data_IF_383904409713
#
_entry.id   IF_383904409713
#
_cell.length_a   1.000
_cell.length_b   1.000
_cell.length_c   1.000
_cell.angle_alpha   90.00
_cell.angle_beta   90.00
_cell.angle_gamma   90.00
#
_symmetry.space_group_name_H-M   'P 1'
#
loop_
_entity.id
_entity.type
_entity.pdbx_description
1 polymer ?
#
# COMPACT_ATOMS: atom_id res chain seq x y z
N UNK A 1 -12.06 0.44 13.88
CA UNK A 1 -10.93 0.72 13.73
C UNK A 1 -10.60 1.20 11.58
N UNK A 2 -9.45 2.52 11.75
CA UNK A 2 -9.40 3.04 10.57
C UNK A 2 -8.20 2.31 10.21
N UNK A 3 -8.55 1.87 8.53
CA UNK A 3 -7.01 1.53 7.84
C UNK A 3 -7.15 2.26 6.54
N UNK A 4 -6.03 2.60 6.51
CA UNK A 4 -5.49 3.11 4.70
C UNK A 4 -4.73 2.13 4.18
N UNK A 5 -5.59 1.36 3.00
CA UNK A 5 -5.17 0.75 2.27
C UNK A 5 -4.07 1.10 1.03
N UNK A 6 -2.87 0.61 0.89
CA UNK A 6 -2.15 1.30 0.16
C UNK A 6 -1.16 0.20 -1.05
N UNK A 7 -1.41 0.62 -2.31
CA UNK A 7 -0.37 -0.10 -3.56
C UNK A 7 1.21 -0.48 -3.31
N UNK A 8 2.01 -1.35 -2.43
CA UNK A 8 3.33 -1.00 -1.93
C UNK A 8 4.31 -0.83 -3.02
N UNK A 9 3.70 -1.14 -4.67
CA UNK A 9 4.39 -1.18 -5.66
C UNK A 9 4.20 0.24 -6.09
N UNK A 10 3.38 0.63 -6.65
CA UNK A 10 3.00 2.23 -6.97
C UNK A 10 3.72 3.35 -5.80
N UNK A 11 3.73 3.02 -4.47
CA UNK A 11 4.23 3.78 -4.04
C UNK A 11 5.74 3.97 -3.33
N UNK A 12 6.08 2.26 -3.10
CA UNK A 12 7.71 2.12 -2.95
C UNK A 12 8.80 1.93 -4.06
N UNK A 13 7.99 1.88 -4.77
CA UNK A 13 8.66 1.86 -6.16
C UNK A 13 8.41 2.86 -7.37
N UNK A 14 7.75 3.64 -6.68
CA UNK A 14 7.33 4.48 -7.92
C UNK A 14 8.64 4.88 -9.13
N UNK A 15 7.90 5.76 -9.76
CA UNK A 15 9.02 6.28 -11.55
C UNK A 15 9.93 7.32 -10.59
N UNK A 16 9.25 8.22 -9.47
CA UNK A 16 9.97 9.28 -9.26
C UNK A 16 10.79 8.74 -8.22
N UNK A 17 10.88 7.94 -7.24
CA UNK A 17 11.64 7.25 -6.03
C UNK A 17 12.54 6.67 -7.46
N UNK A 18 12.27 5.91 -8.36
CA UNK A 18 13.49 5.08 -9.06
C UNK A 18 14.79 6.05 -9.91
N UNK A 19 13.54 6.87 -10.28
CA UNK A 19 14.50 8.33 -10.88
C UNK A 19 15.37 9.05 -10.26
N UNK A 20 15.52 9.14 -8.52
CA UNK A 20 16.36 9.54 -7.68
C UNK A 20 17.37 8.34 -7.57
N UNK A 21 17.59 7.62 -7.50
CA UNK A 21 18.00 5.93 -7.23
C UNK A 21 18.57 5.56 -8.20
N UNK A 22 19.37 6.01 -9.37
CA UNK A 22 19.55 5.20 -10.79
C UNK A 22 20.25 3.81 -10.30
N UNK A 23 21.37 3.33 -9.52
CA UNK A 23 21.34 1.79 -8.83
C UNK A 23 20.22 1.45 -8.50
N UNK A 24 19.33 1.84 -7.45
CA UNK A 24 18.34 1.10 -7.33
C UNK A 24 17.25 0.78 -8.55
N UNK A 25 17.26 1.67 -9.49
CA UNK A 25 16.69 1.49 -11.05
C UNK A 25 17.27 0.39 -11.77
N UNK A 26 18.23 0.46 -11.80
CA UNK A 26 18.66 -0.37 -12.71
C UNK A 26 18.95 -2.17 -12.08
N UNK A 27 18.70 -1.89 -10.51
CA UNK A 27 18.34 -3.57 -10.19
C UNK A 27 17.21 -3.81 -10.73
N UNK A 28 16.30 -2.94 -10.08
CA UNK A 28 14.49 -3.07 -10.44
C UNK A 28 14.77 -3.18 -11.38
N UNK A 29 14.55 -2.91 -12.99
CA UNK A 29 14.82 -2.97 -14.29
C UNK A 29 14.96 -4.81 -14.50
N UNK A 30 16.50 -5.09 -13.91
CA UNK A 30 16.87 -6.02 -14.09
C UNK A 30 15.79 -7.95 -13.60
N UNK A 31 15.16 -7.07 -12.75
CA UNK A 31 14.30 -8.32 -11.88
C UNK A 31 13.41 -8.87 -13.00
N UNK A 32 13.48 -10.21 -13.16
CA UNK A 32 11.80 -10.48 -13.82
C UNK A 32 10.71 -10.17 -12.78
N UNK A 33 9.67 -9.85 -13.57
CA UNK A 33 8.25 -9.66 -13.40
C UNK A 33 7.48 -10.82 -12.59
N UNK A 34 8.25 -11.53 -12.58
CA UNK A 34 7.54 -12.77 -11.94
C UNK A 34 8.61 -13.47 -10.73
N UNK A 35 9.61 -12.42 -10.27
CA UNK A 35 10.37 -12.89 -8.93
C UNK A 35 10.07 -12.13 -7.94
N UNK A 36 10.04 -13.28 -7.13
CA UNK A 36 9.46 -13.87 -5.73
C UNK A 36 10.01 -12.01 -4.67
N UNK A 37 8.76 -11.78 -4.31
CA UNK A 37 8.60 -10.29 -3.83
C UNK A 37 9.51 -10.16 -2.34
N UNK A 38 9.81 -11.16 -2.35
CA UNK A 38 10.81 -11.71 -1.02
C UNK A 38 12.11 -10.99 -1.42
N UNK A 39 12.69 -12.08 -2.42
CA UNK A 39 13.90 -11.22 -3.44
C UNK A 39 14.30 -9.66 -4.15
N UNK A 40 13.06 -10.05 -4.34
CA UNK A 40 12.83 -8.61 -4.90
C UNK A 40 13.24 -7.36 -3.96
N UNK A 41 12.64 -7.51 -2.84
CA UNK A 41 12.39 -6.32 -0.96
C UNK A 41 14.05 -6.50 -0.80
N UNK A 42 15.13 -8.45 -1.10
CA UNK A 42 16.38 -7.76 -0.53
C UNK A 42 17.15 -7.10 -1.35
N UNK A 43 16.89 -6.92 -2.42
CA UNK A 43 17.97 -6.76 -3.67
C UNK A 43 17.41 -5.33 -4.15
N UNK A 44 16.63 -4.78 -4.03
CA UNK A 44 15.91 -3.57 -4.12
C UNK A 44 15.42 -2.97 -3.13
N UNK A 45 16.29 -2.18 -2.91
CA UNK A 45 15.67 -1.30 -1.46
C UNK A 45 14.78 -0.20 -2.08
N UNK A 46 13.29 -0.88 -0.94
CA UNK A 46 12.23 0.19 -0.98
C UNK A 46 12.47 1.50 -1.10
N UNK A 47 11.75 2.42 -1.41
CA UNK A 47 11.63 4.09 -0.77
C UNK A 47 10.71 3.97 0.92
N UNK A 48 11.94 3.94 1.64
CA UNK A 48 11.75 3.64 3.13
C UNK A 48 11.93 5.48 3.86
N UNK A 49 11.76 6.21 3.05
CA UNK A 49 12.00 7.34 3.32
C UNK A 49 10.29 8.01 3.12
N UNK A 50 9.51 7.77 2.23
CA UNK A 50 8.56 7.71 1.66
C UNK A 50 7.45 6.70 2.09
N UNK A 51 8.15 5.25 2.11
CA UNK A 51 7.04 4.59 3.32
C UNK A 51 7.05 5.19 5.04
N UNK A 52 7.62 6.00 5.44
CA UNK A 52 7.67 6.33 6.56
C UNK A 52 6.95 7.34 7.01
N UNK A 53 6.89 8.56 5.74
CA UNK A 53 6.18 9.83 5.89
C UNK A 53 4.86 9.27 5.89
N UNK A 54 4.54 8.31 4.67
CA UNK A 54 3.03 7.89 4.87
C UNK A 54 2.25 7.10 5.91
N UNK A 55 3.48 5.95 6.84
CA UNK A 55 2.72 5.73 7.82
C UNK A 55 2.75 7.35 9.16
N UNK A 56 3.69 8.33 9.19
CA UNK A 56 3.47 9.58 9.99
C UNK A 56 2.37 10.03 10.12
N UNK A 57 1.94 9.96 8.47
CA UNK A 57 0.80 10.42 8.33
C UNK A 57 -0.78 10.25 8.70
N UNK A 58 -0.23 8.49 8.07
CA UNK A 58 -1.91 7.61 8.60
C UNK A 58 -2.18 7.55 10.32
N UNK A 59 -0.84 7.49 10.77
CA UNK A 59 -0.89 7.58 11.99
C UNK A 59 -1.10 8.72 13.11
N UNK A 60 -1.10 10.09 12.26
CA UNK A 60 -1.40 11.26 12.92
C UNK A 60 -2.72 11.59 12.62
N UNK A 61 -3.40 10.55 11.95
CA UNK A 61 -5.04 10.67 11.56
C UNK A 61 -5.90 9.34 11.93
N UNK A 62 -4.92 8.53 12.94
CA UNK A 62 -5.51 7.41 13.52
C UNK A 62 -5.61 6.84 13.25
N UNK A 63 -4.99 6.22 11.56
CA UNK A 63 -5.09 5.03 11.05
C UNK A 63 -3.72 4.35 10.85
N UNK A 64 -4.23 2.94 10.61
CA UNK A 64 -3.11 1.84 10.17
C UNK A 64 -2.93 1.83 9.06
N UNK A 65 -1.94 1.53 8.47
CA UNK A 65 -1.50 1.02 7.09
C UNK A 65 -1.83 -0.90 6.90
N UNK A 66 -2.12 -0.77 5.29
CA UNK A 66 -2.10 -2.29 5.14
C UNK A 66 -2.15 -2.41 3.68
N UNK A 67 -0.94 -3.38 3.34
CA UNK A 67 -0.89 -3.27 1.80
C UNK A 67 -2.27 -3.79 0.88
N UNK A 68 -2.36 -3.68 0.13
CA UNK A 68 -3.20 -4.26 -1.10
C UNK A 68 -2.59 -4.96 -1.90
N UNK A 69 -3.21 -6.36 -2.37
CA UNK A 69 -2.86 -7.56 -3.16
C UNK A 69 -1.96 -8.18 -2.20
N UNK A 70 -1.69 -9.58 -2.95
CA UNK A 70 -0.95 -10.80 -2.41
C UNK A 70 0.36 -10.36 -2.49
N UNK A 71 1.06 -9.86 -3.03
CA UNK A 71 2.66 -9.87 -3.38
C UNK A 71 3.20 -9.18 -2.25
N UNK A 72 3.27 -8.46 -1.76
CA UNK A 72 3.72 -7.45 -0.55
C UNK A 72 3.26 -7.33 0.82
N UNK A 73 3.06 -8.91 1.06
CA UNK A 73 2.25 -8.78 2.26
C UNK A 73 2.89 -8.14 3.41
N UNK A 74 2.01 -8.05 4.35
CA UNK A 74 2.08 -7.73 5.81
C UNK A 74 3.63 -7.79 6.30
N UNK A 75 4.09 -9.28 6.44
CA UNK A 75 4.95 -10.00 7.39
C UNK A 75 6.09 -9.99 5.90
N UNK A 76 5.87 -9.36 5.03
CA UNK A 76 7.20 -9.31 4.01
C UNK A 76 7.79 -7.91 4.47
N UNK A 77 6.86 -6.58 4.37
CA UNK A 77 6.94 -5.21 4.72
C UNK A 77 7.64 -5.27 6.50
N UNK A 78 7.46 -6.07 7.15
CA UNK A 78 7.95 -6.14 8.56
C UNK A 78 9.36 -6.28 8.06
N UNK A 79 9.65 -7.78 7.64
CA UNK A 79 10.83 -8.45 7.44
C UNK A 79 12.15 -7.59 7.00
N UNK A 80 11.70 -6.58 5.88
CA UNK A 80 12.34 -5.92 5.04
C UNK A 80 12.13 -4.49 5.33
N UNK A 81 12.07 -4.24 6.93
CA UNK A 81 12.01 -3.22 7.71
C UNK A 81 11.53 -1.67 6.88
N UNK A 82 10.26 -1.88 6.11
CA UNK A 82 10.16 -0.61 5.70
C UNK A 82 8.62 -0.25 6.26
N UNK A 83 7.92 -1.23 7.48
CA UNK A 83 6.84 -0.78 8.42
C UNK A 83 7.47 -2.02 10.02
N UNK A 84 7.41 -1.00 11.13
CA UNK A 84 6.70 -1.43 11.88
C UNK A 84 5.59 -2.26 12.20
N UNK A 85 5.01 -3.16 13.30
CA UNK A 85 4.32 -3.71 13.17
C UNK A 85 3.23 -3.02 13.72
N UNK A 86 3.20 -2.22 15.02
CA UNK A 86 2.41 -1.14 15.23
C UNK A 86 1.80 -0.08 14.23
N UNK A 87 2.24 -0.14 13.11
CA UNK A 87 1.82 0.91 11.98
C UNK A 87 1.50 0.16 10.71
N UNK A 88 0.98 -1.17 11.22
CA UNK A 88 0.10 -2.10 10.18
C UNK A 88 -0.56 -2.82 10.64
N UNK A 89 -2.62 -2.36 10.13
CA UNK A 89 -3.58 -3.72 10.45
C UNK A 89 -3.08 -5.00 10.61
N UNK A 90 -3.74 -5.28 11.44
CA UNK A 90 -4.04 -6.53 11.76
C UNK A 90 -3.73 -7.86 10.91
N UNK A 91 -3.16 -8.68 10.14
CA UNK A 91 -3.73 -9.76 9.53
C UNK A 91 -5.07 -10.62 9.89
N UNK A 92 -5.84 -11.14 8.85
CA UNK A 92 -7.03 -11.56 8.72
C UNK A 92 -6.88 -12.46 7.74
N UNK A 93 -6.84 -14.28 8.17
CA UNK A 93 -7.19 -15.07 7.32
C UNK A 93 -8.60 -15.08 6.67
N UNK A 94 -8.48 -14.85 5.13
CA UNK A 94 -9.82 -14.49 4.48
C UNK A 94 -9.98 -15.99 3.81
N UNK A 95 -9.38 -17.27 3.71
CA UNK A 95 -9.52 -18.26 3.01
C UNK A 95 -11.12 -18.43 3.21
N UNK A 96 -12.03 -18.56 4.38
CA UNK A 96 -13.01 -18.40 4.49
C UNK A 96 -14.61 -17.40 3.80
N UNK A 97 -13.69 -16.39 3.55
CA UNK A 97 -13.81 -14.94 3.44
C UNK A 97 -14.57 -14.84 1.66
N UNK A 98 -13.18 -15.01 0.90
CA UNK A 98 -13.42 -15.02 -0.56
C UNK A 98 -13.39 -16.30 -1.55
N UNK A 99 -14.03 -16.03 -2.82
CA UNK A 99 -13.62 -17.46 -3.01
C UNK A 99 -12.48 -18.38 -3.59
N UNK A 100 -12.37 -19.70 -3.48
CA UNK A 100 -11.13 -20.17 -3.82
C UNK A 100 -10.26 -19.55 -5.07
N UNK A 101 -9.23 -19.32 -4.97
CA UNK A 101 -8.50 -18.64 -5.64
C UNK A 101 -8.83 -17.17 -6.25
N UNK A 102 -9.70 -16.48 -5.23
CA UNK A 102 -10.07 -15.02 -6.00
C UNK A 102 -8.50 -14.36 -5.39
N UNK A 103 -7.52 -13.89 -6.22
CA UNK A 103 -6.65 -12.93 -5.77
C UNK A 103 -6.64 -11.43 -6.53
N UNK A 104 -8.04 -10.84 -6.80
CA UNK A 104 -8.27 -10.15 -6.83
C UNK A 104 -8.07 -8.88 -5.55
N UNK A 105 -7.24 -7.78 -6.12
CA UNK A 105 -6.77 -6.71 -4.38
C UNK A 105 -7.73 -6.14 -3.95
N UNK A 106 -8.64 -5.41 -4.94
CA UNK A 106 -10.07 -4.91 -4.47
C UNK A 106 -11.18 -6.02 -3.48
N UNK A 107 -11.36 -6.74 -4.05
CA UNK A 107 -12.07 -7.91 -3.34
C UNK A 107 -12.00 -8.25 -2.33
N UNK A 108 -10.00 -8.59 -1.93
CA UNK A 108 -9.69 -9.25 -0.82
C UNK A 108 -9.36 -7.95 0.18
N UNK A 109 -9.45 -6.70 -0.33
CA UNK A 109 -9.43 -5.31 0.43
C UNK A 109 -10.72 -5.01 1.33
N UNK A 110 -11.43 -5.49 0.34
CA UNK A 110 -12.80 -4.88 1.06
C UNK A 110 -13.64 -6.27 2.00
N UNK A 111 -13.53 -7.63 1.61
CA UNK A 111 -13.43 -9.02 2.62
C UNK A 111 -12.84 -8.49 4.11
N UNK A 112 -11.36 -8.05 3.85
CA UNK A 112 -10.50 -7.44 4.85
C UNK A 112 -10.93 -6.95 5.84
N UNK A 113 -11.35 -5.36 5.29
CA UNK A 113 -12.15 -4.04 5.93
C UNK A 113 -13.25 -4.65 6.29
N UNK A 114 -14.48 -5.80 6.06
CA UNK A 114 -15.46 -5.89 5.84
C UNK A 114 -15.04 -6.78 7.50
N UNK A 115 -14.21 -7.64 7.80
CA UNK A 115 -13.91 -8.89 8.71
C UNK A 115 -13.61 -7.60 9.84
N UNK A 116 -12.90 -6.54 9.66
CA UNK A 116 -12.51 -6.08 10.68
C UNK A 116 -13.24 -5.06 11.03
N UNK A 117 -14.56 -4.71 10.55
CA UNK A 117 -15.47 -4.23 10.61
C UNK A 117 -14.36 -2.53 10.61
N UNK A 118 -13.60 -2.28 9.45
CA UNK A 118 -13.14 -1.00 9.73
C UNK A 118 -13.51 -0.03 8.34
N UNK A 119 -13.34 1.26 9.12
CA UNK A 119 -13.57 2.72 7.96
C UNK A 119 -12.16 2.27 7.42
N UNK A 120 -12.49 2.34 5.94
CA UNK A 120 -11.51 2.59 5.08
C UNK A 120 -11.08 3.13 4.14
N UNK A 121 -9.92 3.70 3.84
CA UNK A 121 -9.53 4.54 2.62
C UNK A 121 -8.61 4.02 2.27
N UNK A 122 -8.53 4.17 0.32
CA UNK A 122 -7.22 3.45 -0.34
C UNK A 122 -6.36 4.56 -1.28
N UNK A 123 -5.10 4.20 -1.33
CA UNK A 123 -4.31 4.94 -1.60
C UNK A 123 -3.29 4.31 -3.05
N UNK A 124 -2.49 4.98 -3.71
CA UNK A 124 -1.66 3.88 -4.48
C UNK A 124 -2.25 4.00 -5.83
N UNK A 125 -2.20 3.35 -6.91
CA UNK A 125 -2.34 2.76 -8.35
C UNK A 125 -3.70 2.32 -8.08
N UNK A 126 -3.39 0.91 -7.23
CA UNK A 126 -5.29 0.44 -7.03
C UNK A 126 -6.31 1.11 -6.87
N UNK A 127 -6.09 3.05 -6.47
CA UNK A 127 -7.13 3.48 -6.30
C UNK A 127 -8.15 4.03 -7.25
N UNK A 128 -7.33 3.84 -8.17
CA UNK A 128 -7.50 4.26 -9.61
C UNK A 128 -8.85 3.35 -10.32
N UNK A 129 -8.92 1.55 -10.09
CA UNK A 129 -10.32 1.06 -10.39
C UNK A 129 -11.51 1.29 -10.17
N UNK A 130 -11.77 1.39 -11.52
CA UNK A 130 -13.02 1.56 -11.70
C UNK A 130 -14.09 1.39 -10.88
N UNK A 131 -13.95 0.00 -10.10
CA UNK A 131 -14.48 -0.51 -8.88
C UNK A 131 -15.32 0.47 -7.80
N UNK A 132 -13.83 1.21 -7.43
CA UNK A 132 -13.77 1.71 -6.45
C UNK A 132 -14.57 3.41 -6.90
N UNK A 133 -14.89 3.63 -7.61
CA UNK A 133 -16.37 4.65 -7.71
C UNK A 133 -17.26 4.75 -7.54
N UNK A 134 -17.83 3.41 -7.13
CA UNK A 134 -19.02 2.95 -6.61
C UNK A 134 -18.90 3.68 -5.16
N UNK A 135 -17.93 4.14 -5.05
CA UNK A 135 -17.38 4.06 -2.94
C UNK A 135 -16.97 5.41 -2.83
N UNK A 136 -17.77 6.50 -3.32
CA UNK A 136 -17.13 8.03 -3.56
C UNK A 136 -16.57 9.05 -2.32
N UNK A 137 -15.37 9.33 -2.32
CA UNK A 137 -14.70 9.59 -1.42
C UNK A 137 -13.74 8.43 -0.99
N UNK A 138 -13.57 7.19 -1.08
CA UNK A 138 -12.92 6.36 -0.49
C UNK A 138 -11.07 6.32 -1.34
N UNK A 139 -11.18 6.82 -2.10
CA UNK A 139 -9.91 7.19 -2.93
C UNK A 139 -9.31 7.80 -2.55
N UNK A 140 -7.83 7.52 -2.20
CA UNK A 140 -6.73 9.12 -2.08
C UNK A 140 -6.11 8.86 -3.31
N UNK A 141 -6.22 9.91 -4.53
CA UNK A 141 -5.60 9.66 -5.70
C UNK A 141 -4.25 11.22 -5.67
N UNK A 142 -2.95 10.40 -5.99
CA UNK A 142 -2.21 10.88 -6.23
C UNK A 142 -1.76 11.29 -8.01
N UNK A 143 -0.79 12.11 -7.92
CA UNK A 143 -0.48 11.63 -9.74
C UNK A 143 -0.04 10.71 -10.07
N UNK A 144 0.29 9.84 -10.85
CA UNK A 144 0.74 8.24 -10.91
C UNK A 144 1.86 8.66 -11.06
N UNK A 145 2.94 7.94 -10.89
CA UNK A 145 4.11 7.09 -10.76
C UNK A 145 4.93 8.60 -9.66
N UNK A 146 4.31 9.48 -9.06
CA UNK A 146 4.95 9.90 -7.69
C UNK A 146 5.17 9.53 -6.25
N UNK A 147 4.86 8.32 -6.80
CA UNK A 147 4.59 7.68 -5.03
C UNK A 147 4.19 8.58 -4.04
N UNK A 148 4.55 8.49 -2.74
CA UNK A 148 4.57 9.09 -1.64
C UNK A 148 4.53 10.57 -1.73
N UNK A 149 3.60 11.24 -2.34
CA UNK A 149 3.95 13.02 -2.68
C UNK A 149 3.32 13.55 -1.61
N UNK A 150 3.57 14.90 -1.66
CA UNK A 150 2.82 15.94 -0.70
C UNK A 150 1.71 16.27 -0.98
N UNK A 151 1.24 16.16 -2.12
CA UNK A 151 -0.66 15.93 -2.57
C UNK A 151 -1.04 14.57 -1.73
N UNK A 152 -0.77 13.36 -1.55
CA UNK A 152 -1.31 12.45 -0.89
C UNK A 152 -1.54 12.72 0.48
N UNK A 153 -0.16 13.13 1.20
CA UNK A 153 -0.19 13.33 2.30
C UNK A 153 -1.43 14.27 2.82
N UNK A 154 -1.47 15.15 1.93
CA UNK A 154 -2.34 16.54 2.48
C UNK A 154 -4.06 15.58 2.39
N UNK A 155 -3.94 14.86 1.45
CA UNK A 155 -5.44 14.46 1.52
C UNK A 155 -5.37 13.51 2.29
N UNK A 156 -4.61 12.52 3.42
CA UNK A 156 -4.52 12.20 4.13
C UNK A 156 -4.75 12.39 5.37
N UNK A 157 -4.20 13.88 6.08
CA UNK A 157 -4.15 14.68 6.89
C UNK A 157 -5.93 15.10 6.56
N UNK A 158 -6.45 15.33 5.67
CA UNK A 158 -7.77 16.36 5.98
C UNK A 158 -8.98 15.20 6.44
N UNK A 159 -8.53 13.71 6.49
CA UNK A 159 -9.16 12.54 6.94
C UNK A 159 -9.48 12.83 8.72
N UNK A 160 -8.49 13.45 9.52
CA UNK A 160 -8.80 14.14 10.58
C UNK A 160 -9.98 14.82 11.21
N UNK A 161 -10.98 15.38 9.85
CA UNK A 161 -12.43 16.02 9.56
C UNK A 161 -13.42 15.30 9.47
N UNK A 162 -13.06 13.84 9.99
CA UNK A 162 -14.16 13.00 9.36
C UNK A 162 -14.61 11.76 10.20
#
# INVERSE_FOLDING_TARGET
MNILYFDPRSLLYSSNYLNQNDDVRRIYELQPFLSNTDLLMKNVTPDRKGAQRLADAANSVGFLLYPTGERFTRELLIKHTVFTENQLAAFVDLTYKVRLDDRDPVRLMLAHANALNATWFICGDVATDDRLKAFTGKALLSAINEGVSDSLISQINKLSHI
#
